data_IF_200272495871
#
_entry.id   IF_200272495871
#
_cell.length_a   1.000
_cell.length_b   1.000
_cell.length_c   1.000
_cell.angle_alpha   90.00
_cell.angle_beta   90.00
_cell.angle_gamma   90.00
#
_symmetry.space_group_name_H-M   'P 1'
#
loop_
_entity.id
_entity.type
_entity.pdbx_description
1 polymer ?
#
# COMPACT_ATOMS: atom_id res chain seq x y z
N UNK A 1 9.82 14.95 4.95
CA UNK A 1 10.88 13.92 4.96
C UNK A 1 10.72 12.59 5.80
N UNK A 2 10.63 11.27 5.61
CA UNK A 2 10.53 10.89 6.71
C UNK A 2 11.41 10.72 7.64
N UNK A 3 11.28 10.15 8.89
CA UNK A 3 11.88 10.40 10.01
C UNK A 3 12.30 8.41 10.30
N UNK A 4 13.49 8.18 11.24
CA UNK A 4 14.04 7.14 10.54
C UNK A 4 13.09 6.36 11.14
N UNK A 5 12.14 6.51 12.22
CA UNK A 5 11.41 5.78 12.84
C UNK A 5 10.12 5.39 11.41
N UNK A 6 9.99 6.23 11.36
CA UNK A 6 8.88 6.38 9.77
C UNK A 6 9.21 5.34 8.63
N UNK A 7 10.74 5.42 8.11
CA UNK A 7 11.54 4.69 7.02
C UNK A 7 11.33 3.21 7.57
N UNK A 8 11.82 2.89 8.99
CA UNK A 8 11.72 1.87 9.58
C UNK A 8 10.43 0.69 9.43
N UNK A 9 9.41 2.12 10.18
CA UNK A 9 7.77 1.42 9.70
C UNK A 9 7.51 1.09 8.30
N UNK A 10 7.76 1.89 7.33
CA UNK A 10 7.33 1.96 5.71
C UNK A 10 7.63 0.82 5.22
N UNK A 11 9.26 0.29 5.73
CA UNK A 11 9.82 -0.88 5.08
C UNK A 11 9.30 -1.90 5.53
N UNK A 12 9.04 -2.04 6.95
CA UNK A 12 7.94 -3.40 7.24
C UNK A 12 6.68 -3.59 6.76
N UNK A 13 6.18 -2.66 6.37
CA UNK A 13 4.98 -2.14 6.14
C UNK A 13 4.90 -2.79 4.66
N UNK A 14 5.64 -2.16 3.97
CA UNK A 14 6.29 -2.87 2.23
C UNK A 14 6.08 -4.26 2.10
N UNK A 15 7.69 -4.72 3.08
CA UNK A 15 7.41 -6.55 3.43
C UNK A 15 6.48 -7.02 3.46
N UNK A 16 5.45 -6.81 4.33
CA UNK A 16 4.46 -7.06 5.06
C UNK A 16 3.58 -7.59 4.02
N UNK A 17 3.24 -6.44 3.03
CA UNK A 17 2.39 -6.21 1.76
C UNK A 17 3.28 -7.25 0.50
N UNK A 18 4.19 -6.92 0.31
CA UNK A 18 4.73 -8.00 -0.89
C UNK A 18 4.94 -9.25 -0.34
N UNK A 19 4.93 -10.06 0.60
CA UNK A 19 4.67 -11.43 1.25
C UNK A 19 3.25 -11.59 1.13
N UNK A 20 2.20 -11.03 1.44
CA UNK A 20 0.86 -10.88 1.11
C UNK A 20 0.52 -10.86 -0.10
N UNK A 21 1.13 -10.33 -1.06
CA UNK A 21 0.81 -10.18 -2.71
C UNK A 21 1.23 -11.37 -2.96
N UNK A 22 2.66 -12.04 -2.57
CA UNK A 22 2.90 -13.47 -2.93
C UNK A 22 1.91 -14.87 -2.22
N UNK A 23 1.72 -14.42 -1.43
CA UNK A 23 0.36 -15.42 -0.65
C UNK A 23 -0.96 -15.73 -1.48
N UNK A 24 -0.93 -13.97 -1.54
CA UNK A 24 -2.45 -13.58 -2.67
C UNK A 24 -2.27 -14.50 -4.13
N UNK A 25 -1.07 -15.07 -4.83
CA UNK A 25 -0.79 -15.61 -5.71
C UNK A 25 -0.33 -14.36 -7.19
N UNK A 26 0.02 -13.12 -6.55
CA UNK A 26 0.57 -12.11 -6.96
C UNK A 26 1.58 -12.08 -7.43
N UNK A 27 2.48 -11.86 -8.83
CA UNK A 27 4.01 -12.22 -9.17
C UNK A 27 4.79 -11.30 -8.35
N UNK A 28 5.58 -11.99 -7.28
CA UNK A 28 6.28 -11.30 -6.42
C UNK A 28 7.46 -11.88 -6.48
N UNK A 29 8.93 -11.52 -6.94
CA UNK A 29 10.21 -12.04 -6.63
C UNK A 29 10.90 -12.60 -5.67
N UNK A 30 11.73 -13.44 -5.12
CA UNK A 30 11.87 -13.40 -3.64
C UNK A 30 13.55 -12.39 -3.92
N UNK A 31 13.54 -11.74 -4.46
CA UNK A 31 14.11 -10.69 -4.42
C UNK A 31 13.56 -9.50 -3.64
N UNK A 32 12.30 -9.29 -3.92
CA UNK A 32 11.27 -8.23 -3.39
C UNK A 32 10.94 -8.62 -2.09
N UNK A 33 10.63 -10.00 -1.82
CA UNK A 33 10.09 -10.41 -0.42
C UNK A 33 12.00 -10.32 0.31
N UNK A 34 12.98 -10.77 0.01
CA UNK A 34 13.94 -10.78 0.67
C UNK A 34 14.66 -9.15 0.78
N UNK A 35 14.38 -8.08 0.13
CA UNK A 35 15.02 -6.65 0.52
C UNK A 35 15.28 -6.34 1.64
N UNK A 36 16.33 -6.14 1.82
CA UNK A 36 17.28 -5.54 3.04
C UNK A 36 16.86 -3.94 2.91
N UNK A 37 16.67 -3.58 4.76
CA UNK A 37 16.84 -2.14 4.79
C UNK A 37 17.51 -1.40 3.85
N UNK A 38 18.95 -1.28 3.70
CA UNK A 38 20.20 -1.47 2.82
C UNK A 38 19.71 -0.98 1.30
N UNK A 39 19.37 -1.84 0.55
CA UNK A 39 18.64 -2.25 -0.34
C UNK A 39 17.36 -1.03 -1.32
N UNK A 40 16.59 -1.75 0.19
CA UNK A 40 15.25 -0.23 0.27
C UNK A 40 15.55 1.33 0.03
N UNK A 41 16.86 1.78 1.05
CA UNK A 41 17.20 3.06 0.86
C UNK A 41 17.97 3.38 -0.33
N UNK A 42 18.69 2.03 -0.97
CA UNK A 42 19.38 2.48 -2.12
C UNK A 42 18.24 2.82 -3.29
N UNK A 43 17.10 2.37 -3.28
CA UNK A 43 15.92 2.23 -4.43
C UNK A 43 15.79 3.60 -4.08
N UNK A 44 14.79 3.58 -2.83
CA UNK A 44 14.03 5.32 -2.39
C UNK A 44 15.16 6.01 -1.90
N UNK A 45 16.14 6.24 -1.85
CA UNK A 45 16.78 7.31 -1.02
C UNK A 45 16.43 7.11 0.18
N UNK A 46 17.02 8.44 1.03
CA UNK A 46 16.67 8.81 2.57
C UNK A 46 15.28 10.28 3.06
N UNK A 47 15.00 10.09 1.23
CA UNK A 47 14.22 11.29 1.31
C UNK A 47 12.96 10.69 0.22
N UNK A 48 12.32 9.56 0.49
CA UNK A 48 10.73 9.28 -0.30
C UNK A 48 9.91 9.90 0.33
N UNK A 49 8.92 10.33 -0.51
CA UNK A 49 7.50 10.10 -0.15
C UNK A 49 6.76 9.04 -0.43
N UNK A 50 5.36 8.65 0.42
CA UNK A 50 4.95 7.76 0.44
C UNK A 50 4.55 7.05 -1.23
N UNK A 51 4.03 8.32 -1.49
CA UNK A 51 3.62 7.49 -2.75
C UNK A 51 5.19 7.05 -3.85
N UNK A 52 5.95 7.18 -3.42
CA UNK A 52 6.95 6.53 -3.92
C UNK A 52 7.60 4.69 -3.67
N UNK A 53 6.58 4.76 -2.61
CA UNK A 53 5.96 2.95 -2.48
C UNK A 53 5.11 2.65 -3.21
N UNK A 54 4.58 3.20 -3.72
CA UNK A 54 3.30 2.26 -4.36
C UNK A 54 3.54 0.95 -5.29
N UNK A 55 2.96 0.83 -5.09
CA UNK A 55 3.19 -1.02 -5.88
C UNK A 55 1.49 -1.16 -7.14
N UNK A 56 2.72 -2.00 -8.19
CA UNK A 56 1.39 -2.53 -8.75
C UNK A 56 1.46 -3.84 -9.33
N UNK A 57 1.58 -5.05 -9.26
CA UNK A 57 1.23 -6.43 -9.35
C UNK A 57 0.33 -6.97 -10.28
N UNK A 58 0.82 -7.82 -11.34
CA UNK A 58 -0.42 -8.65 -12.10
C UNK A 58 -0.12 -10.44 -11.18
N UNK A 59 -1.24 -10.88 -11.57
CA UNK A 59 -1.01 -12.31 -11.24
C UNK A 59 -0.34 -13.44 -12.19
N UNK A 60 0.11 -14.52 -10.84
CA UNK A 60 1.06 -15.16 -11.99
C UNK A 60 0.74 -16.09 -12.73
N UNK A 61 -0.57 -16.09 -13.34
CA UNK A 61 -1.09 -16.62 -14.10
C UNK A 61 -2.40 -16.20 -15.28
N UNK A 62 -2.76 -14.78 -14.72
CA UNK A 62 -3.35 -13.96 -15.12
C UNK A 62 -2.37 -12.63 -15.13
N UNK A 63 -2.37 -12.05 -16.26
CA UNK A 63 -1.60 -10.89 -16.72
C UNK A 63 -2.47 -9.62 -16.48
N UNK A 64 -4.03 -9.93 -16.90
CA UNK A 64 -4.85 -8.67 -16.71
C UNK A 64 -5.56 -8.76 -15.18
N UNK A 65 -5.60 -9.77 -14.38
CA UNK A 65 -5.79 -9.43 -13.08
C UNK A 65 -4.63 -9.11 -12.41
N UNK A 66 -5.15 -7.49 -12.02
CA UNK A 66 -3.62 -6.87 -11.70
C UNK A 66 -4.18 -6.09 -10.23
N UNK A 67 -3.33 -5.69 -9.63
CA UNK A 67 -3.62 -5.29 -7.88
C UNK A 67 -2.95 -3.72 -7.59
N UNK A 68 -3.62 -2.72 -7.51
CA UNK A 68 -2.83 -1.66 -6.77
C UNK A 68 -2.21 -2.02 -5.31
N UNK A 69 -1.44 -1.41 -4.63
CA UNK A 69 -1.09 -0.73 -3.17
C UNK A 69 -0.82 0.33 -3.41
N UNK A 70 -1.54 1.36 -2.63
CA UNK A 70 -1.31 2.81 -2.81
C UNK A 70 -0.66 3.63 -1.40
N UNK A 71 0.25 4.30 -1.43
CA UNK A 71 0.83 4.09 0.09
C UNK A 71 0.35 5.81 -0.25
N UNK A 72 -0.19 6.18 1.11
CA UNK A 72 -0.83 7.84 1.06
C UNK A 72 -0.47 8.31 2.03
N UNK A 73 0.19 9.72 1.87
CA UNK A 73 0.82 10.55 2.26
C UNK A 73 -0.28 11.47 3.18
N UNK A 74 -1.56 11.36 2.97
CA UNK A 74 -2.55 11.70 3.81
C UNK A 74 -2.76 10.95 4.86
N UNK A 75 -2.51 11.65 6.12
CA UNK A 75 -2.93 11.75 7.88
C UNK A 75 -4.56 10.61 7.37
N UNK A 76 -5.50 11.16 7.01
CA UNK A 76 -6.77 11.06 7.09
C UNK A 76 -7.46 11.23 5.76
N UNK A 77 -7.78 10.08 5.12
CA UNK A 77 -7.77 9.98 3.60
C UNK A 77 -9.29 10.65 3.47
N UNK A 78 -9.66 11.90 2.35
CA UNK A 78 -10.61 12.52 2.32
C UNK A 78 -11.16 11.76 0.51
N UNK A 79 -12.76 12.47 -0.20
CA UNK A 79 -13.22 11.94 -1.08
C UNK A 79 -12.29 11.73 -2.65
N UNK A 80 -11.43 13.40 -2.47
CA UNK A 80 -10.83 13.72 -3.03
C UNK A 80 -9.63 12.84 -3.75
N UNK A 81 -9.03 12.67 -2.42
CA UNK A 81 -7.47 11.52 -2.42
C UNK A 81 -8.38 10.20 -3.32
N UNK A 82 -9.27 9.48 -2.69
CA UNK A 82 -9.76 8.24 -3.34
C UNK A 82 -10.37 8.94 -4.63
N UNK A 83 -10.53 9.62 -5.04
CA UNK A 83 -11.34 9.43 -6.48
C UNK A 83 -9.86 9.93 -7.36
N UNK A 84 -8.75 10.30 -6.94
CA UNK A 84 -7.86 10.42 -7.34
C UNK A 84 -6.96 8.25 -7.52
N UNK A 85 -7.36 7.98 -6.79
CA UNK A 85 -6.64 6.14 -6.54
C UNK A 85 -7.71 5.47 -7.98
N UNK A 86 -9.01 5.77 -7.57
CA UNK A 86 -10.14 5.41 -8.32
C UNK A 86 -9.32 5.88 -10.23
N UNK A 87 -9.46 7.30 -10.46
CA UNK A 87 -9.19 7.53 -11.58
C UNK A 87 -7.62 6.57 -11.94
N UNK A 88 -6.75 6.51 -11.25
CA UNK A 88 -5.18 5.78 -11.69
C UNK A 88 -5.81 3.81 -11.84
N UNK A 89 -6.62 3.37 -11.38
CA UNK A 89 -7.28 2.01 -11.52
C UNK A 89 -7.97 2.18 -12.87
N UNK A 90 -8.98 3.06 -12.94
CA UNK A 90 -9.86 3.42 -14.18
C UNK A 90 -8.73 3.28 -15.69
N UNK A 91 -7.80 4.11 -15.41
CA UNK A 91 -6.71 4.56 -16.51
C UNK A 91 -6.04 3.67 -16.70
N UNK A 92 -5.58 2.44 -15.95
CA UNK A 92 -5.14 1.26 -16.04
C UNK A 92 -5.63 -0.22 -16.04
N UNK A 93 -6.87 -0.28 -16.25
CA UNK A 93 -7.77 -0.95 -16.28
C UNK A 93 -7.39 -2.17 -15.19
N UNK A 94 -7.36 -1.73 -13.62
CA UNK A 94 -7.00 -2.37 -12.50
C UNK A 94 -8.18 -2.31 -11.72
N UNK A 95 -8.95 -3.60 -11.14
CA UNK A 95 -10.16 -3.68 -10.73
C UNK A 95 -9.86 -3.84 -9.05
N UNK A 96 -8.76 -4.16 -8.88
CA UNK A 96 -8.14 -4.38 -7.23
C UNK A 96 -7.08 -3.16 -7.04
N UNK A 97 -7.73 -2.90 -5.57
CA UNK A 97 -6.46 -2.12 -5.24
C UNK A 97 -6.51 -2.23 -3.40
N UNK A 98 -5.40 -1.96 -2.88
CA UNK A 98 -5.21 -1.39 -1.48
C UNK A 98 -4.94 -0.36 -1.04
N UNK A 99 -5.28 0.33 0.04
CA UNK A 99 -5.13 1.68 0.28
C UNK A 99 -4.30 1.52 2.24
N UNK A 100 -2.91 1.70 1.99
CA UNK A 100 -2.30 1.98 3.40
C UNK A 100 -2.45 3.17 3.93
N UNK A 101 -3.16 3.53 5.20
CA UNK A 101 -3.42 4.31 5.48
C UNK A 101 -2.59 4.79 6.81
N UNK A 102 -2.69 6.42 7.47
CA UNK A 102 -1.89 6.47 8.46
C UNK A 102 -3.26 6.41 9.34
N UNK A 103 -4.39 7.15 9.44
CA UNK A 103 -5.45 6.93 10.14
C UNK A 103 -6.66 6.25 9.12
N UNK A 104 -7.56 6.63 10.02
CA UNK A 104 -9.16 5.77 9.68
C UNK A 104 -9.54 6.87 8.31
N UNK A 105 -10.57 5.93 7.61
CA UNK A 105 -10.95 7.07 6.33
C UNK A 105 -12.06 8.17 7.11
N UNK A 106 -12.36 9.41 6.30
CA UNK A 106 -13.58 10.14 6.54
C UNK A 106 -14.56 9.39 6.56
N UNK A 107 -15.82 9.54 7.09
CA UNK A 107 -16.93 9.15 6.92
C UNK A 107 -17.73 9.39 5.01
N UNK A 108 -17.46 10.35 4.59
CA UNK A 108 -17.22 10.36 3.48
C UNK A 108 -16.79 9.47 2.63
N UNK A 109 -15.50 9.29 2.96
CA UNK A 109 -14.61 8.31 2.00
C UNK A 109 -15.19 6.69 1.66
N UNK A 110 -15.74 6.64 3.03
CA UNK A 110 -16.20 5.45 3.65
C UNK A 110 -17.26 5.19 2.57
N UNK A 111 -18.05 6.25 2.76
CA UNK A 111 -19.26 5.88 1.38
C UNK A 111 -18.83 5.85 0.42
N UNK A 112 -17.74 6.81 -0.68
CA UNK A 112 -17.73 6.85 -1.42
C UNK A 112 -17.24 5.45 -2.20
N UNK A 113 -15.99 4.77 -0.96
CA UNK A 113 -16.10 3.12 -0.94
C UNK A 113 -17.32 2.66 -1.75
N UNK A 114 -18.00 2.61 -1.14
CA UNK A 114 -19.70 1.66 -1.15
C UNK A 114 -20.00 1.94 -2.43
N UNK A 115 -20.32 3.17 -2.52
CA UNK A 115 -20.33 3.45 -4.13
C UNK A 115 -19.77 2.84 -5.36
N UNK A 116 -18.79 2.81 -5.08
CA UNK A 116 -17.52 2.36 -5.94
C UNK A 116 -17.60 0.64 -5.85
N UNK A 117 -17.95 0.27 -5.08
CA UNK A 117 -17.79 -1.65 -4.36
C UNK A 117 -18.13 -2.16 -5.83
N UNK A 118 -19.26 -2.09 -6.69
CA UNK A 118 -19.38 -2.72 -7.58
C UNK A 118 -18.22 -2.93 -8.81
N UNK A 119 -17.96 -1.63 -8.47
CA UNK A 119 -16.92 -2.20 -9.98
C UNK A 119 -15.39 -1.90 -9.56
N UNK A 120 -14.92 -1.97 -8.28
CA UNK A 120 -13.90 -1.73 -7.80
C UNK A 120 -13.75 -2.52 -6.50
N UNK A 121 -12.81 -3.68 -6.80
CA UNK A 121 -12.06 -4.60 -5.12
C UNK A 121 -11.25 -3.32 -4.03
N UNK A 122 -11.79 -2.64 -2.87
CA UNK A 122 -10.73 -1.13 -2.42
C UNK A 122 -10.81 -2.34 -1.03
N UNK A 123 -9.49 -2.03 -0.74
CA UNK A 123 -9.30 -2.84 0.61
C UNK A 123 -8.40 -2.13 1.24
N UNK A 124 -8.48 -1.56 2.53
CA UNK A 124 -8.33 -0.62 3.63
C UNK A 124 -7.35 -1.08 4.44
N UNK A 125 -6.08 -0.96 4.90
CA UNK A 125 -4.56 -1.36 5.53
C UNK A 125 -4.49 0.04 6.71
N UNK A 126 -4.91 0.11 7.65
CA UNK A 126 -4.33 1.01 8.56
C UNK A 126 -3.08 0.70 8.77
N UNK A 127 -1.73 1.49 8.64
CA UNK A 127 0.00 1.24 9.25
C UNK A 127 -0.28 1.24 10.88
N UNK A 128 -1.11 0.53 11.60
CA UNK A 128 -1.09 0.73 13.10
C UNK A 128 0.18 -0.31 13.37
N UNK A 129 1.07 0.38 13.88
CA UNK A 129 2.34 -0.36 15.30
C UNK A 129 1.06 -1.21 16.09
N UNK A 130 1.47 -2.08 16.25
CA UNK A 130 1.01 -2.90 17.43
C UNK A 130 2.09 -2.35 18.39
N UNK A 131 1.39 -1.62 19.63
CA UNK A 131 2.39 -1.35 20.53
C UNK A 131 3.02 -2.20 21.85
N UNK A 132 2.93 -3.53 21.21
CA UNK A 132 3.14 -5.04 22.14
C UNK A 132 4.43 -5.23 22.03
N UNK A 133 5.31 -5.09 21.01
CA UNK A 133 6.85 -5.37 21.43
C UNK A 133 7.88 -4.81 21.43
N UNK A 134 7.86 -3.70 22.34
CA UNK A 134 8.95 -3.30 23.01
C UNK A 134 8.65 -3.30 24.81
N UNK A 135 8.57 -5.08 25.13
CA UNK A 135 9.29 -5.23 26.26
C UNK A 135 10.89 -5.52 26.16
N UNK A 136 11.74 -5.03 26.32
CA UNK A 136 13.13 -5.42 26.51
C UNK A 136 12.89 -5.94 27.58
N UNK A 137 12.98 -7.32 27.71
CA UNK A 137 13.63 -8.11 29.03
C UNK A 137 15.29 -8.19 28.87
#
# INVERSE_FOLDING_TARGET
MASDGEVTKLFGIRHAVMQMLNDRGYLVGDFEINETRAEFLAKFGDKFRREDLDIKKSKRNDNDDQIYVFFTDEARVGVRALKTYINRMKNDDVNSAILVTQQSLTPFAKTCISEFSSMYHLEVFQDQLSSQRMSYD
#
